data_IF_465910214939
#
_entry.id   IF_465910214939
#
_cell.length_a   1.000
_cell.length_b   1.000
_cell.length_c   1.000
_cell.angle_alpha   90.00
_cell.angle_beta   90.00
_cell.angle_gamma   90.00
#
_symmetry.space_group_name_H-M   'P 1'
#
loop_
_entity.id
_entity.type
_entity.pdbx_description
1 polymer ?
#
# COMPACT_ATOMS: atom_id res chain seq x y z
N UNK A 1 14.31 -24.15 -0.84
CA UNK A 1 13.19 -24.54 -1.88
C UNK A 1 14.18 -24.11 -3.17
N UNK A 2 14.06 -25.24 -4.31
CA UNK A 2 14.62 -25.28 -5.74
C UNK A 2 13.42 -25.07 -6.21
N UNK A 3 13.47 -23.73 -7.10
CA UNK A 3 12.11 -23.58 -8.32
C UNK A 3 12.41 -24.54 -9.20
N UNK A 4 11.06 -25.30 -9.85
CA UNK A 4 10.59 -25.99 -10.93
C UNK A 4 10.78 -25.77 -11.88
N UNK A 5 11.00 -26.34 -13.13
CA UNK A 5 10.91 -26.19 -14.40
C UNK A 5 9.44 -25.43 -14.89
N UNK A 6 8.14 -25.53 -13.36
CA UNK A 6 6.77 -25.41 -14.09
C UNK A 6 7.25 -23.90 -13.73
N UNK A 7 7.77 -23.59 -12.89
CA UNK A 7 7.88 -22.17 -12.07
C UNK A 7 8.52 -20.86 -13.24
N UNK A 8 9.82 -21.64 -13.88
CA UNK A 8 10.28 -21.11 -15.05
C UNK A 8 9.51 -21.09 -16.10
N UNK A 9 8.56 -21.86 -16.47
CA UNK A 9 7.41 -21.76 -17.81
C UNK A 9 6.99 -20.68 -17.48
N UNK A 10 6.08 -20.35 -16.20
CA UNK A 10 5.56 -19.61 -15.53
C UNK A 10 5.37 -18.51 -15.55
N UNK A 11 7.47 -17.83 -15.36
CA UNK A 11 8.01 -16.78 -15.38
C UNK A 11 8.44 -16.30 -16.15
N UNK A 12 8.83 -17.50 -17.37
CA UNK A 12 8.48 -16.35 -18.64
C UNK A 12 7.16 -16.01 -19.47
N UNK A 13 6.25 -16.88 -18.92
CA UNK A 13 5.30 -15.59 -19.64
C UNK A 13 4.99 -14.97 -19.02
N UNK A 14 4.93 -14.84 -17.61
CA UNK A 14 5.28 -13.25 -16.83
C UNK A 14 5.52 -11.84 -17.37
N UNK A 15 6.62 -12.43 -17.73
CA UNK A 15 7.56 -11.72 -17.73
C UNK A 15 7.44 -10.84 -19.15
N UNK A 16 6.75 -11.50 -20.28
CA UNK A 16 6.23 -10.99 -21.34
C UNK A 16 5.25 -9.78 -21.12
N UNK A 17 4.34 -10.01 -20.48
CA UNK A 17 3.69 -8.67 -19.63
C UNK A 17 4.19 -7.52 -18.64
N UNK A 18 5.42 -7.70 -17.48
CA UNK A 18 5.44 -7.34 -16.56
C UNK A 18 5.71 -5.57 -17.37
N UNK A 19 6.34 -5.36 -18.43
CA UNK A 19 6.59 -3.80 -18.51
C UNK A 19 4.91 -3.01 -19.05
N UNK A 20 4.37 -3.95 -19.44
CA UNK A 20 2.74 -3.26 -19.80
C UNK A 20 2.22 -3.47 -18.24
N UNK A 21 2.41 -4.21 -17.52
CA UNK A 21 1.56 -4.01 -16.17
C UNK A 21 2.20 -2.65 -15.75
N UNK A 22 3.21 -2.96 -15.34
CA UNK A 22 3.84 -2.09 -14.83
C UNK A 22 3.26 -0.79 -15.08
N UNK A 23 3.07 -0.06 -16.47
CA UNK A 23 2.90 0.64 -16.93
C UNK A 23 1.43 1.46 -16.48
N UNK A 24 0.57 0.16 -16.70
CA UNK A 24 -0.95 -0.04 -16.44
C UNK A 24 -0.84 0.72 -14.90
N UNK A 25 -0.14 -0.12 -14.17
CA UNK A 25 0.01 0.28 -12.32
C UNK A 25 0.17 0.96 -12.20
N UNK A 26 1.46 2.17 -12.50
CA UNK A 26 1.33 3.21 -12.33
C UNK A 26 0.70 3.94 -12.94
N UNK A 27 -0.10 4.21 -13.89
CA UNK A 27 -1.36 5.08 -14.69
C UNK A 27 -2.25 5.10 -13.37
N UNK A 28 -2.80 3.79 -13.11
CA UNK A 28 -3.64 3.94 -12.10
C UNK A 28 -2.97 4.12 -10.81
N UNK A 29 -2.08 4.56 -10.08
CA UNK A 29 -1.88 4.64 -8.95
C UNK A 29 -1.75 6.90 -9.11
N UNK A 30 -1.20 6.60 -10.25
CA UNK A 30 -1.44 8.63 -10.60
C UNK A 30 -2.91 8.99 -10.35
N UNK A 31 -3.58 8.41 -10.69
CA UNK A 31 -4.98 8.58 -10.74
C UNK A 31 -5.94 8.40 -9.20
N UNK A 32 -5.18 6.98 -8.90
CA UNK A 32 -5.39 7.09 -7.24
C UNK A 32 -5.40 8.32 -6.51
N UNK A 33 -4.10 8.86 -6.78
CA UNK A 33 -3.13 10.12 -6.33
C UNK A 33 -3.97 11.50 -6.21
N UNK A 34 -4.60 11.30 -7.94
CA UNK A 34 -4.96 12.92 -8.21
C UNK A 34 -6.85 12.71 -7.42
N UNK A 35 -7.11 11.79 -7.48
CA UNK A 35 -8.40 11.96 -6.48
C UNK A 35 -8.80 11.52 -5.08
N UNK A 36 -7.70 12.01 -3.89
CA UNK A 36 -6.77 11.61 -2.69
C UNK A 36 -7.26 13.07 -2.29
N UNK A 37 -8.04 13.08 -1.42
CA UNK A 37 -7.15 14.58 -0.13
C UNK A 37 -5.80 14.97 -0.17
N UNK A 38 -5.23 15.77 -0.76
CA UNK A 38 -3.85 16.16 -0.46
C UNK A 38 -3.66 16.58 1.04
N UNK A 39 -4.87 17.23 1.51
CA UNK A 39 -4.70 17.82 3.23
C UNK A 39 -4.92 16.83 4.02
N UNK A 40 -5.48 15.44 3.51
CA UNK A 40 -5.67 14.88 4.79
C UNK A 40 -4.44 13.31 4.58
N UNK A 41 -3.99 13.21 2.96
CA UNK A 41 -3.27 11.91 2.59
C UNK A 41 -2.06 12.42 1.83
N UNK A 42 -1.00 11.62 2.12
CA UNK A 42 -0.15 11.76 1.13
C UNK A 42 -0.41 11.50 -0.36
N UNK A 43 0.29 12.49 -0.73
CA UNK A 43 0.18 12.48 -2.15
C UNK A 43 1.30 12.72 -3.33
N UNK A 44 2.26 12.98 -2.52
CA UNK A 44 4.12 13.15 -2.94
C UNK A 44 4.48 11.81 -3.25
N UNK A 45 4.37 11.35 -3.79
CA UNK A 45 5.73 9.76 -4.01
C UNK A 45 5.97 9.74 -5.53
N UNK A 46 7.44 9.40 -5.15
CA UNK A 46 8.29 8.98 -6.31
C UNK A 46 7.71 7.67 -6.81
N UNK A 47 8.22 8.11 -8.25
CA UNK A 47 7.20 6.79 -8.99
C UNK A 47 8.39 6.10 -9.49
N UNK A 48 9.72 6.60 -9.82
CA UNK A 48 10.59 5.65 -10.48
C UNK A 48 11.21 5.01 -9.97
N UNK A 49 11.28 3.71 -10.50
CA UNK A 49 12.14 2.54 -10.42
C UNK A 49 10.88 1.54 -9.50
N UNK A 50 9.62 1.86 -9.27
CA UNK A 50 8.91 1.61 -8.69
C UNK A 50 7.30 0.67 -9.62
N UNK A 51 7.18 -0.52 -8.92
CA UNK A 51 6.17 -1.36 -10.10
C UNK A 51 4.86 -0.48 -9.69
N UNK A 52 4.67 -0.10 -8.65
CA UNK A 52 3.21 0.51 -8.17
C UNK A 52 2.31 -0.61 -7.63
N UNK A 53 2.34 -1.77 -7.46
CA UNK A 53 1.39 -3.17 -7.49
C UNK A 53 0.53 -2.45 -6.15
N UNK A 54 0.62 -1.79 -5.35
CA UNK A 54 -0.70 -1.50 -4.26
C UNK A 54 -0.49 -0.06 -4.15
N UNK A 55 -2.05 0.47 -4.17
CA UNK A 55 -2.41 1.86 -3.73
C UNK A 55 -1.61 2.25 -2.02
N UNK A 56 -0.73 2.94 -2.46
CA UNK A 56 -0.10 3.33 -0.80
C UNK A 56 -0.63 4.43 -0.58
N UNK A 57 -1.17 4.12 0.92
CA UNK A 57 -2.19 5.49 1.59
C UNK A 57 -1.95 5.75 2.69
N UNK A 58 -1.79 7.03 2.71
CA UNK A 58 -0.65 7.35 4.30
C UNK A 58 -1.07 8.74 5.06
N UNK A 59 -1.93 8.58 5.68
CA UNK A 59 -2.44 10.10 6.54
C UNK A 59 -0.93 11.23 6.90
N UNK A 60 -1.12 12.30 6.63
CA UNK A 60 -0.71 13.27 6.80
C UNK A 60 -0.09 13.64 8.03
N UNK A 61 -0.88 13.27 9.14
CA UNK A 61 -0.41 13.83 10.40
C UNK A 61 -1.03 12.20 10.94
N UNK A 62 -0.80 12.28 12.75
CA UNK A 62 -0.76 10.47 13.38
C UNK A 62 -2.17 11.02 14.30
N UNK A 63 -3.34 10.81 13.22
CA UNK A 63 -4.76 10.98 14.03
C UNK A 63 -5.32 9.66 13.99
N UNK A 64 -5.81 9.34 15.34
CA UNK A 64 -6.40 7.64 15.21
C UNK A 64 -7.75 7.64 15.09
N UNK A 65 -8.31 9.14 15.49
CA UNK A 65 -9.92 8.92 14.97
C UNK A 65 -10.13 8.61 13.41
N UNK A 66 -9.18 9.58 12.71
CA UNK A 66 -9.26 9.89 11.03
C UNK A 66 -8.66 7.91 10.40
N UNK A 67 -7.35 7.46 11.38
CA UNK A 67 -7.65 6.31 10.92
C UNK A 67 -8.35 5.70 10.71
N UNK A 68 -9.18 5.35 12.29
CA UNK A 68 -10.03 4.65 12.91
C UNK A 68 -11.28 4.73 11.53
N UNK A 69 -11.77 5.77 11.55
CA UNK A 69 -12.45 6.59 10.39
C UNK A 69 -12.15 6.23 8.76
N UNK A 70 -11.09 5.83 8.74
CA UNK A 70 -10.63 5.34 6.87
C UNK A 70 -10.96 3.72 6.85
N UNK A 71 -10.33 2.57 8.06
CA UNK A 71 -10.85 1.66 7.96
C UNK A 71 -12.15 1.66 8.27
N UNK A 72 -13.11 2.37 8.62
CA UNK A 72 -14.67 1.76 8.98
C UNK A 72 -15.14 1.75 7.66
N UNK A 73 -14.84 3.16 6.88
CA UNK A 73 -15.47 3.76 5.16
C UNK A 73 -14.99 2.50 3.96
N UNK A 74 -13.78 1.66 4.63
CA UNK A 74 -13.56 0.68 3.93
C UNK A 74 -13.72 -0.29 3.64
N UNK A 75 -14.41 -0.92 5.12
CA UNK A 75 -14.80 -2.14 5.52
C UNK A 75 -16.26 -1.74 5.32
N UNK A 76 -16.77 -0.78 5.36
CA UNK A 76 -18.10 -0.69 4.57
C UNK A 76 -18.86 -0.61 3.35
N UNK A 77 -17.58 -0.48 2.22
CA UNK A 77 -17.05 -0.41 1.17
C UNK A 77 -16.54 -1.66 0.53
N UNK A 78 -16.49 -2.99 1.55
CA UNK A 78 -15.97 -3.82 1.10
C UNK A 78 -14.78 -3.55 0.20
N UNK A 79 -14.18 -2.67 0.95
CA UNK A 79 -12.69 -2.80 0.17
C UNK A 79 -11.65 -3.33 1.29
N UNK A 80 -11.25 -4.48 0.32
CA UNK A 80 -10.06 -4.85 1.19
C UNK A 80 -8.65 -4.31 1.25
N UNK A 81 -7.82 -3.70 2.58
CA UNK A 81 -6.97 -3.27 2.58
C UNK A 81 -4.97 -4.29 3.73
N UNK A 82 -4.43 -3.64 3.65
CA UNK A 82 -3.67 -4.13 5.10
C UNK A 82 -2.90 -3.07 4.72
N UNK A 83 -2.70 -2.96 6.70
CA UNK A 83 -2.11 -2.39 7.75
C UNK A 83 -1.23 -3.60 8.48
N UNK A 84 -0.05 -2.22 9.48
CA UNK A 84 0.94 -2.43 10.18
C UNK A 84 1.66 -4.12 10.02
N UNK A 85 1.48 -5.08 10.53
CA UNK A 85 2.63 -6.45 10.61
C UNK A 85 2.16 -6.54 9.45
N UNK A 86 1.04 -7.12 8.74
CA UNK A 86 0.59 -7.44 7.10
C UNK A 86 0.47 -6.62 6.16
N UNK A 87 0.93 -5.41 6.65
CA UNK A 87 1.00 -3.93 5.50
C UNK A 87 2.32 -3.60 5.28
N UNK A 88 3.26 -4.78 5.55
CA UNK A 88 4.66 -4.30 5.38
C UNK A 88 5.07 -3.12 6.14
N UNK A 89 4.71 -2.82 7.73
CA UNK A 89 5.07 -1.80 8.56
C UNK A 89 6.29 -2.12 9.27
N UNK A 90 6.64 -1.28 10.83
CA UNK A 90 7.65 -1.36 11.01
C UNK A 90 7.90 -2.72 11.37
N UNK A 91 8.90 -3.63 10.82
CA UNK A 91 9.75 -4.97 11.36
C UNK A 91 10.45 -4.95 12.71
N UNK A 92 10.84 -3.37 13.03
CA UNK A 92 11.24 -4.06 14.76
C UNK A 92 9.61 -4.35 15.71
N UNK A 93 8.71 -4.00 15.28
CA UNK A 93 7.66 -4.34 16.18
C UNK A 93 7.11 -6.22 15.75
N UNK A 94 8.11 -6.85 14.53
CA UNK A 94 7.74 -8.28 14.68
C UNK A 94 8.18 -8.35 15.99
N UNK A 95 7.33 -9.81 16.35
CA UNK A 95 7.52 -10.79 17.44
C UNK A 95 8.73 -11.55 17.68
N UNK A 96 9.22 -12.16 16.37
CA UNK A 96 10.64 -12.81 16.46
C UNK A 96 11.79 -11.85 16.25
N UNK A 97 12.09 -10.23 16.23
CA UNK A 97 12.92 -9.29 16.63
C UNK A 97 12.86 -9.25 18.19
N UNK A 98 12.42 -9.50 18.77
CA UNK A 98 12.29 -8.71 20.53
C UNK A 98 13.22 -9.61 21.06
N UNK A 99 13.79 -10.77 20.68
CA UNK A 99 14.76 -11.10 21.36
C UNK A 99 15.97 -10.86 20.55
N UNK A 100 16.52 -10.12 20.12
CA UNK A 100 17.51 -9.74 19.51
C UNK A 100 17.74 -8.38 20.02
N UNK A 101 19.38 -8.94 20.64
CA UNK A 101 19.75 -7.28 21.45
C UNK A 101 20.29 -6.84 20.33
N UNK A 102 20.82 -4.94 20.56
CA UNK A 102 21.18 -4.05 19.77
C UNK A 102 20.29 -3.08 18.93
N UNK A 103 19.40 -3.81 19.05
CA UNK A 103 18.33 -3.36 17.69
C UNK A 103 17.32 -2.15 18.46
N UNK A 104 17.34 -0.52 17.56
CA UNK A 104 16.64 0.27 17.96
C UNK A 104 15.44 -0.31 18.12
N UNK A 105 14.81 0.89 19.38
CA UNK A 105 13.56 0.83 19.58
C UNK A 105 12.25 1.02 18.01
N UNK A 106 11.13 0.47 18.65
CA UNK A 106 10.28 0.73 17.02
C UNK A 106 10.07 2.37 17.00
N UNK A 107 9.60 2.87 18.35
CA UNK A 107 9.66 4.53 18.19
C UNK A 107 10.74 5.22 17.56
N UNK A 108 12.22 5.17 17.71
CA UNK A 108 13.14 5.45 16.95
C UNK A 108 12.85 5.76 15.44
N UNK A 109 12.50 4.86 14.44
CA UNK A 109 11.81 5.24 13.42
C UNK A 109 10.73 5.61 13.48
N UNK A 110 11.02 6.97 13.23
CA UNK A 110 9.46 8.15 13.38
C UNK A 110 8.61 8.08 12.05
N UNK A 111 9.26 7.90 10.97
CA UNK A 111 8.74 7.62 9.58
C UNK A 111 8.12 6.05 9.64
N UNK A 112 9.01 5.06 9.82
CA UNK A 112 8.51 4.15 9.37
C UNK A 112 7.27 3.05 10.66
N UNK A 113 7.30 4.05 12.00
CA UNK A 113 6.69 4.10 13.06
C UNK A 113 5.19 4.58 13.02
N UNK A 114 5.17 5.88 11.75
CA UNK A 114 3.95 6.54 11.42
C UNK A 114 3.27 5.57 10.38
N UNK A 115 4.23 4.89 9.01
CA UNK A 115 3.45 4.10 8.06
C UNK A 115 2.94 3.39 8.68
N UNK A 116 3.69 2.87 9.87
CA UNK A 116 2.74 1.15 10.04
C UNK A 116 2.05 1.65 10.96
N UNK A 117 1.54 2.63 11.37
CA UNK A 117 -0.11 3.00 12.56
C UNK A 117 -1.09 3.83 11.06
N UNK A 118 -0.37 4.66 10.43
CA UNK A 118 -1.37 5.19 9.72
C UNK A 118 -0.86 5.41 8.22
N UNK A 119 -0.30 4.06 7.71
CA UNK A 119 -0.27 3.96 6.49
C UNK A 119 -1.09 2.71 6.03
N UNK A 120 -1.80 2.43 4.91
CA UNK A 120 -2.60 1.17 4.32
C UNK A 120 -1.65 1.20 2.89
N UNK A 121 -1.80 0.14 2.21
CA UNK A 121 -1.64 -0.50 0.70
C UNK A 121 -3.43 -1.17 0.62
N UNK A 122 -3.63 -0.88 -0.63
CA UNK A 122 -4.67 -1.55 -1.11
C UNK A 122 -4.22 -2.00 -2.48
N UNK A 123 -5.14 -2.95 -3.30
CA UNK A 123 -4.49 -3.95 -3.98
C UNK A 123 -4.90 -2.88 -5.23
N UNK A 124 -3.73 -2.64 -6.26
CA UNK A 124 -3.89 -2.16 -7.92
C UNK A 124 -2.80 -2.83 -8.74
N UNK A 125 -3.84 -3.29 -9.45
CA UNK A 125 -3.98 -4.67 -10.09
C UNK A 125 -3.87 -4.35 -11.90
N UNK A 126 -3.57 -5.14 -13.18
CA UNK A 126 -3.83 -4.32 -14.38
C UNK A 126 -5.25 -3.96 -15.20
N UNK A 127 -5.66 -5.10 -14.33
CA UNK A 127 -7.37 -5.11 -15.22
C UNK A 127 -8.18 -3.95 -14.10
N UNK A 128 -7.64 -3.60 -13.33
CA UNK A 128 -8.38 -2.28 -12.50
C UNK A 128 -9.27 -1.36 -13.60
N UNK A 129 -10.45 -1.34 -13.63
CA UNK A 129 -11.54 -0.31 -13.95
C UNK A 129 -11.25 1.25 -13.57
N UNK A 130 -10.94 1.68 -14.50
CA UNK A 130 -10.90 2.93 -13.76
C UNK A 130 -11.85 3.91 -12.94
N UNK A 131 -12.94 3.48 -13.28
CA UNK A 131 -14.40 3.57 -12.03
C UNK A 131 -14.17 3.58 -10.90
N UNK A 132 -13.74 2.09 -10.48
CA UNK A 132 -13.55 1.56 -9.27
C UNK A 132 -12.39 2.34 -8.63
N UNK A 133 -11.16 3.29 -8.92
CA UNK A 133 -10.71 4.51 -8.33
C UNK A 133 -11.26 5.08 -8.49
N UNK A 134 -11.96 6.04 -9.38
CA UNK A 134 -13.50 6.86 -8.31
C UNK A 134 -13.93 6.41 -7.50
N UNK A 135 -14.65 5.52 -7.61
CA UNK A 135 -15.40 5.03 -6.43
C UNK A 135 -14.47 4.66 -4.76
N UNK A 136 -13.07 4.18 -5.24
CA UNK A 136 -12.30 4.69 -3.60
C UNK A 136 -12.12 5.94 -3.55
N UNK A 137 -12.19 6.63 -4.34
CA UNK A 137 -11.99 8.16 -3.91
C UNK A 137 -13.00 8.97 -3.22
N UNK A 138 -14.22 8.32 -4.08
CA UNK A 138 -15.77 8.96 -3.33
C UNK A 138 -15.60 8.23 -1.84
N UNK A 139 -15.04 7.03 -1.69
CA UNK A 139 -15.52 6.72 -0.87
C UNK A 139 -14.54 7.15 0.84
N UNK A 140 -13.12 7.25 0.33
CA UNK A 140 -12.29 8.33 1.35
C UNK A 140 -12.51 9.72 1.35
N UNK A 141 -13.72 9.89 0.63
CA UNK A 141 -13.64 11.71 0.65
C UNK A 141 -14.53 11.69 1.73
N UNK A 142 -15.47 10.58 2.53
CA UNK A 142 -16.34 10.71 3.65
C UNK A 142 -15.46 10.75 5.03
N UNK A 143 -13.98 11.16 5.12
CA UNK A 143 -12.86 11.63 6.11
C UNK A 143 -13.47 12.67 6.30
#
# INVERSE_FOLDING_TARGET
>A
MRPTELNGLLGLEQLKRLDSNNLVRTRNFRHFLSVLDSDIFQTDFKFEGSSNYAFTLVLNEANRKTRDRVEEVLLNAGIEFRRGLSGGGNQLRQPYLKSIEGLPAPSEMKVTDHVHHYGWYIGNYPDLEAGKIDSLGEVLAQI
#
